data_IF_961416977473
#
_entry.id   IF_961416977473
#
_cell.length_a   1.000
_cell.length_b   1.000
_cell.length_c   1.000
_cell.angle_alpha   90.00
_cell.angle_beta   90.00
_cell.angle_gamma   90.00
#
_symmetry.space_group_name_H-M   'P 1'
#
loop_
_entity.id
_entity.type
_entity.pdbx_description
1 polymer ?
#
# COMPACT_ATOMS: atom_id res chain seq x y z
N UNK A 1 -14.16 11.66 -12.80
CA UNK A 1 -14.80 10.88 -11.95
C UNK A 1 -15.77 9.99 -11.98
N UNK A 2 -15.73 8.70 -12.45
CA UNK A 2 -16.98 7.70 -12.44
C UNK A 2 -16.58 6.49 -11.50
N UNK A 3 -17.85 6.84 -10.33
CA UNK A 3 -18.14 4.59 -10.34
C UNK A 3 -17.35 4.61 -8.96
N UNK A 4 -17.35 5.47 -7.95
CA UNK A 4 -17.00 4.90 -6.48
C UNK A 4 -18.53 4.67 -6.04
N UNK A 5 -18.93 3.13 -6.09
CA UNK A 5 -20.15 3.17 -5.73
C UNK A 5 -20.02 1.79 -4.37
N UNK A 6 -21.19 2.36 -3.66
CA UNK A 6 -21.17 2.47 -1.99
C UNK A 6 -22.74 0.70 -1.70
N UNK A 7 -22.84 0.12 -1.14
CA UNK A 7 -23.23 -0.42 -0.73
C UNK A 7 -23.81 -0.30 0.58
N UNK A 8 -25.28 0.32 0.40
CA UNK A 8 -25.93 1.05 1.35
C UNK A 8 -25.55 -0.01 3.26
N UNK A 9 -25.43 0.79 3.96
CA UNK A 9 -25.34 0.07 5.18
C UNK A 9 -24.08 0.39 6.75
N UNK A 10 -22.70 0.73 5.42
CA UNK A 10 -21.82 1.39 6.63
C UNK A 10 -21.17 2.90 6.27
N UNK A 11 -21.36 3.64 7.35
CA UNK A 11 -20.76 4.83 6.99
C UNK A 11 -19.06 4.77 6.77
N UNK A 12 -18.87 5.32 5.48
CA UNK A 12 -17.37 5.35 5.27
C UNK A 12 -16.61 5.93 5.64
N UNK A 13 -15.73 5.56 6.10
CA UNK A 13 -14.57 6.27 7.07
C UNK A 13 -13.22 6.48 6.44
N UNK A 14 -12.48 7.76 6.58
CA UNK A 14 -11.27 7.88 6.37
C UNK A 14 -9.84 7.17 6.27
N UNK A 15 -10.35 5.65 6.96
CA UNK A 15 -9.18 4.75 6.61
C UNK A 15 -9.72 4.13 4.89
N UNK A 16 -11.22 3.95 4.67
CA UNK A 16 -11.59 3.25 3.57
C UNK A 16 -11.28 4.26 2.63
N UNK A 17 -10.81 5.66 2.53
CA UNK A 17 -10.88 6.68 1.35
C UNK A 17 -9.50 6.46 1.49
N UNK A 18 -8.89 6.39 2.19
CA UNK A 18 -7.26 6.18 2.28
C UNK A 18 -6.93 5.17 1.31
N UNK A 19 -7.10 3.52 1.64
CA UNK A 19 -7.22 2.36 0.61
C UNK A 19 -7.70 2.54 -0.56
N UNK A 20 -8.84 3.06 -0.80
CA UNK A 20 -9.54 3.86 -1.86
C UNK A 20 -8.06 4.56 -2.85
N UNK A 21 -7.89 5.69 -2.27
CA UNK A 21 -6.91 6.98 -2.78
C UNK A 21 -5.24 6.16 -3.33
N UNK A 22 -4.94 5.48 -1.99
CA UNK A 22 -3.51 4.35 -2.85
C UNK A 22 -3.95 3.42 -3.75
N UNK A 23 -4.66 2.87 -3.90
CA UNK A 23 -5.27 1.80 -4.92
C UNK A 23 -5.58 2.75 -6.18
N UNK A 24 -5.89 3.79 -6.11
CA UNK A 24 -6.36 4.96 -7.51
C UNK A 24 -5.16 5.26 -7.80
N UNK A 25 -3.88 5.96 -7.03
CA UNK A 25 -3.08 6.85 -7.11
C UNK A 25 -1.99 5.27 -7.51
N UNK A 26 -1.42 4.26 -7.57
CA UNK A 26 -0.49 3.70 -7.74
C UNK A 26 -0.66 2.32 -8.18
N UNK A 27 -0.77 2.03 -9.03
CA UNK A 27 -1.01 1.17 -10.33
C UNK A 27 -0.21 -0.50 -9.64
N UNK A 28 0.99 -0.55 -9.38
CA UNK A 28 1.66 -1.26 -9.05
C UNK A 28 1.14 -1.72 -7.55
N UNK A 29 0.24 -1.36 -6.69
CA UNK A 29 -0.03 -2.00 -5.96
C UNK A 29 -1.52 -2.92 -5.92
N UNK A 30 -1.26 -4.47 -5.57
CA UNK A 30 -2.22 -5.13 -5.63
C UNK A 30 -3.61 -5.47 -4.67
N UNK A 31 -2.90 -5.28 -3.80
CA UNK A 31 -3.75 -5.14 -2.21
C UNK A 31 -3.31 -3.98 -1.34
N UNK A 32 -4.13 -3.44 -0.87
CA UNK A 32 -3.44 -2.77 0.64
C UNK A 32 -4.79 -3.36 1.75
N UNK A 33 -4.04 -3.47 3.21
CA UNK A 33 -4.70 -4.01 4.20
C UNK A 33 -4.22 -3.47 5.43
N UNK A 34 -4.95 -3.06 6.31
CA UNK A 34 -5.15 -2.34 7.41
C UNK A 34 -5.61 -2.96 8.75
N UNK A 35 -4.47 -3.40 9.47
CA UNK A 35 -4.62 -4.24 10.74
C UNK A 35 -5.04 -3.05 11.80
N UNK A 36 -5.75 -2.32 12.53
CA UNK A 36 -6.28 -1.48 13.85
C UNK A 36 -5.36 -1.85 14.78
N UNK A 37 -5.36 -3.67 15.28
CA UNK A 37 -4.77 -4.05 16.36
C UNK A 37 -3.16 -4.25 16.74
N UNK A 38 -2.94 -4.16 15.46
CA UNK A 38 -0.95 -3.90 15.16
C UNK A 38 -0.83 -2.30 14.76
N UNK A 39 -1.43 -1.22 14.67
CA UNK A 39 -1.75 0.00 14.12
C UNK A 39 -0.41 -0.46 12.66
N UNK A 40 -0.79 -1.35 11.60
CA UNK A 40 0.13 -1.33 10.71
C UNK A 40 -0.87 -1.26 9.28
N UNK A 41 0.16 -0.81 8.09
CA UNK A 41 -0.60 -0.99 6.89
C UNK A 41 0.24 -1.95 6.24
N UNK A 42 -0.33 -2.58 4.94
CA UNK A 42 0.14 -3.62 4.52
C UNK A 42 -0.06 -3.91 2.90
N UNK A 43 1.20 -3.26 2.01
CA UNK A 43 1.02 -3.25 0.68
C UNK A 43 1.37 -4.54 0.05
N UNK A 44 0.29 -5.05 -0.91
CA UNK A 44 0.96 -6.62 -1.63
C UNK A 44 0.97 -6.55 -2.79
N UNK A 45 2.57 -6.94 -3.68
CA UNK A 45 2.66 -6.34 -4.69
C UNK A 45 2.75 -8.01 -5.88
N UNK A 46 2.22 -8.16 -6.68
CA UNK A 46 2.22 -8.96 -7.44
C UNK A 46 3.14 -9.18 -8.48
N UNK A 47 3.90 -10.45 -8.75
CA UNK A 47 5.07 -10.76 -9.45
C UNK A 47 4.37 -11.85 -10.07
N UNK A 48 4.47 -11.86 -11.94
CA UNK A 48 4.65 -12.52 -12.56
C UNK A 48 5.84 -13.62 -12.94
N UNK A 49 6.36 -13.87 -11.66
CA UNK A 49 7.24 -14.89 -11.54
C UNK A 49 7.27 -15.60 -10.22
N UNK A 50 8.05 -16.64 -10.42
CA UNK A 50 8.75 -17.25 -8.43
C UNK A 50 9.85 -16.31 -8.65
N UNK A 51 10.20 -15.51 -7.63
CA UNK A 51 11.07 -14.75 -6.81
C UNK A 51 12.04 -15.64 -6.38
N UNK A 52 13.18 -15.40 -6.81
CA UNK A 52 14.14 -16.59 -5.98
C UNK A 52 14.90 -15.56 -4.80
N UNK A 53 14.93 -16.40 -3.77
CA UNK A 53 15.38 -15.92 -2.14
C UNK A 53 16.42 -14.87 -2.31
N UNK A 54 17.81 -14.99 -3.20
CA UNK A 54 19.05 -14.06 -3.75
C UNK A 54 18.45 -12.78 -3.94
N UNK A 55 17.53 -12.99 -4.88
CA UNK A 55 17.04 -11.97 -5.71
C UNK A 55 15.78 -10.76 -4.55
N UNK A 56 15.17 -11.71 -3.71
CA UNK A 56 14.26 -11.35 -2.67
C UNK A 56 15.32 -10.57 -1.81
N UNK A 57 16.42 -11.34 -1.36
CA UNK A 57 17.80 -10.72 -0.58
C UNK A 57 18.23 -9.01 -0.62
N UNK A 58 18.60 -9.36 -2.01
CA UNK A 58 18.77 -7.90 -2.77
C UNK A 58 17.56 -6.91 -2.77
N UNK A 59 16.89 -7.37 -3.17
CA UNK A 59 15.56 -6.29 -3.07
C UNK A 59 15.02 -5.84 -1.67
N UNK A 60 15.24 -6.75 -1.03
CA UNK A 60 14.96 -6.07 0.72
C UNK A 60 16.30 -5.20 0.96
N UNK A 61 17.39 -5.30 0.53
CA UNK A 61 18.47 -4.57 1.48
C UNK A 61 18.50 -3.45 0.74
N UNK A 62 17.90 -3.00 -0.77
CA UNK A 62 18.00 -1.62 -1.46
C UNK A 62 17.12 -0.86 -1.53
N UNK A 63 15.62 -1.69 -0.65
CA UNK A 63 14.73 -0.99 -0.16
C UNK A 63 14.86 -0.79 1.00
N UNK A 64 15.44 -1.20 2.02
CA UNK A 64 15.77 -0.90 3.51
C UNK A 64 16.84 0.01 3.83
N UNK A 65 17.99 0.06 2.46
CA UNK A 65 18.95 1.53 2.80
C UNK A 65 18.17 2.75 2.19
N UNK A 66 17.35 2.29 1.45
CA UNK A 66 16.69 3.85 0.15
C UNK A 66 15.78 4.68 1.32
N UNK A 67 14.73 3.28 2.79
CA UNK A 67 14.21 4.03 3.47
C UNK A 67 15.04 4.65 4.59
N UNK A 68 16.26 4.13 5.10
CA UNK A 68 17.02 4.62 6.09
C UNK A 68 17.55 5.86 5.65
N UNK A 69 18.21 5.73 4.54
CA UNK A 69 18.90 7.40 3.75
C UNK A 69 17.61 8.58 3.86
N UNK A 70 16.18 8.22 3.29
CA UNK A 70 15.47 9.34 3.59
C UNK A 70 15.01 9.86 5.25
N UNK A 71 14.68 8.69 6.21
CA UNK A 71 14.28 8.78 7.36
C UNK A 71 15.86 9.85 8.08
N UNK A 72 16.66 9.38 7.87
CA UNK A 72 18.09 10.29 8.30
C UNK A 72 17.94 11.59 7.64
N UNK A 73 17.94 11.73 6.57
CA UNK A 73 17.89 13.27 5.86
C UNK A 73 16.60 14.15 6.44
N UNK A 74 15.42 13.24 6.77
CA UNK A 74 14.49 13.98 7.14
C UNK A 74 14.84 14.17 8.97
N UNK A 75 15.62 13.92 9.27
CA UNK A 75 15.83 12.94 11.08
C UNK A 75 14.21 12.24 12.01
N UNK A 76 14.20 11.58 11.12
CA UNK A 76 12.53 10.63 11.33
C UNK A 76 13.12 9.57 11.76
N UNK A 77 12.27 8.51 12.70
CA UNK A 77 12.55 7.51 12.56
C UNK A 77 11.66 6.62 11.72
N UNK A 78 11.87 5.91 10.88
CA UNK A 78 11.19 4.27 10.38
C UNK A 78 10.23 3.84 10.73
N UNK A 79 10.56 3.74 12.26
CA UNK A 79 9.94 2.66 13.23
C UNK A 79 9.89 1.42 12.30
N UNK A 80 8.43 0.28 12.53
CA UNK A 80 8.84 -0.70 12.36
C UNK A 80 8.29 -1.58 10.81
N UNK A 81 9.16 -1.91 10.35
CA UNK A 81 9.11 -2.26 8.71
C UNK A 81 9.03 -3.56 8.37
N UNK A 82 8.31 -4.50 8.30
CA UNK A 82 8.27 -6.36 7.81
C UNK A 82 7.91 -6.27 6.41
N UNK A 83 8.92 -6.76 5.53
CA UNK A 83 8.99 -7.23 4.06
C UNK A 83 9.27 -8.75 3.90
N UNK A 84 8.35 -9.44 3.48
CA UNK A 84 8.27 -10.84 2.86
C UNK A 84 7.48 -10.77 1.84
N UNK A 85 7.74 -12.47 1.44
CA UNK A 85 7.35 -13.04 -0.15
C UNK A 85 6.44 -13.95 0.45
N UNK A 86 5.42 -14.63 -0.87
CA UNK A 86 5.08 -15.92 -0.73
C UNK A 86 4.93 -16.06 -2.62
N UNK A 87 4.65 -17.71 -2.39
CA UNK A 87 4.90 -18.51 -4.15
C UNK A 87 3.48 -19.05 -3.81
N UNK A 88 2.69 -19.10 -5.02
CA UNK A 88 1.29 -19.03 -5.21
C UNK A 88 1.22 -19.68 -6.59
N UNK A 89 1.09 -20.64 -7.46
CA UNK A 89 0.72 -20.87 -8.62
C UNK A 89 1.71 -19.90 -9.67
N UNK A 90 2.53 -20.21 -9.52
CA UNK A 90 4.15 -19.72 -10.13
C UNK A 90 4.15 -17.79 -10.02
N UNK A 91 3.33 -17.38 -9.13
CA UNK A 91 3.01 -16.14 -9.03
C UNK A 91 3.83 -15.43 -7.42
N UNK A 92 4.62 -14.25 -7.45
CA UNK A 92 4.68 -14.09 -5.88
C UNK A 92 4.18 -12.82 -5.67
N UNK A 93 4.07 -13.00 -4.61
CA UNK A 93 3.41 -12.34 -3.95
C UNK A 93 3.81 -11.36 -2.58
N UNK A 94 4.58 -10.31 -2.91
CA UNK A 94 5.83 -9.26 -2.15
C UNK A 94 4.82 -8.53 -0.93
N UNK A 95 5.25 -8.61 0.20
CA UNK A 95 4.06 -7.81 1.18
C UNK A 95 5.19 -7.30 2.06
N UNK A 96 5.18 -5.79 1.93
CA UNK A 96 5.77 -4.75 2.96
C UNK A 96 4.34 -4.00 3.66
N UNK A 97 5.12 -3.99 4.69
CA UNK A 97 4.28 -3.63 6.24
C UNK A 97 5.03 -2.91 6.96
N UNK A 98 4.07 -1.78 7.30
CA UNK A 98 4.79 -0.69 8.06
C UNK A 98 3.82 -0.08 9.19
N UNK A 99 4.67 -0.09 10.30
CA UNK A 99 3.31 0.83 11.15
C UNK A 99 2.94 2.11 10.75
N UNK A 100 2.10 2.48 11.32
CA UNK A 100 0.97 3.57 10.86
C UNK A 100 1.61 4.97 11.39
N UNK A 101 1.93 4.68 12.81
CA UNK A 101 2.19 5.94 13.57
C UNK A 101 3.38 6.80 12.91
N UNK A 102 4.66 6.03 12.26
CA UNK A 102 5.98 6.65 11.33
C UNK A 102 5.79 6.97 9.94
N UNK A 103 4.66 6.22 9.60
CA UNK A 103 4.57 6.29 7.75
C UNK A 103 3.76 7.35 7.30
N UNK A 104 4.99 7.90 6.20
CA UNK A 104 4.14 9.14 5.73
C UNK A 104 3.91 8.65 3.86
N UNK A 105 3.38 9.59 3.52
CA UNK A 105 3.38 9.75 2.06
C UNK A 105 4.15 9.09 1.03
N UNK A 106 5.51 10.34 1.78
CA UNK A 106 7.12 9.65 0.51
C UNK A 106 7.44 8.84 0.65
N UNK A 107 7.58 8.01 1.94
CA UNK A 107 7.42 6.91 2.17
C UNK A 107 7.04 5.84 1.30
N UNK A 108 5.70 5.96 1.27
CA UNK A 108 5.14 5.19 0.59
C UNK A 108 5.26 5.62 -0.98
N UNK A 109 5.23 6.38 -1.24
CA UNK A 109 6.21 6.94 -2.62
C UNK A 109 7.00 6.12 -2.88
N UNK A 110 8.21 6.44 -2.20
CA UNK A 110 9.79 5.60 -2.28
C UNK A 110 9.46 3.85 -2.39
N UNK A 111 8.60 3.30 -1.64
CA UNK A 111 8.11 2.07 -1.57
C UNK A 111 8.29 1.50 -2.77
N UNK A 112 7.11 2.11 -3.26
CA UNK A 112 6.46 1.80 -4.87
C UNK A 112 7.61 2.05 -5.56
N UNK A 113 8.24 3.62 -5.86
CA UNK A 113 9.17 3.59 -6.67
C UNK A 113 10.21 2.63 -6.97
N UNK A 114 10.87 2.31 -5.55
CA UNK A 114 11.48 0.68 -5.63
C UNK A 114 11.17 -0.63 -5.95
N UNK A 115 9.88 -1.02 -5.92
CA UNK A 115 9.29 -1.87 -6.27
C UNK A 115 8.90 -2.15 -7.76
N UNK A 116 8.84 -0.88 -8.33
CA UNK A 116 8.52 -0.10 -9.90
C UNK A 116 9.77 -0.50 -10.58
N UNK A 117 10.63 -0.02 -9.83
CA UNK A 117 12.34 0.05 -10.53
C UNK A 117 12.87 -1.29 -10.73
N UNK A 118 12.86 -2.04 -9.34
CA UNK A 118 13.40 -3.30 -9.18
C UNK A 118 12.52 -4.58 -10.24
N UNK A 119 11.45 -4.70 -10.02
CA UNK A 119 11.20 -5.72 -10.78
C UNK A 119 10.40 -5.48 -12.13
N UNK A 120 10.21 -4.29 -12.56
CA UNK A 120 9.79 -3.51 -13.52
C UNK A 120 8.80 -4.41 -14.74
N UNK A 121 9.43 -5.16 -15.52
CA UNK A 121 8.38 -6.19 -16.08
C UNK A 121 7.84 -7.32 -15.95
N UNK A 122 7.83 -7.43 -14.37
CA UNK A 122 7.30 -8.79 -13.62
C UNK A 122 6.59 -8.16 -13.17
N UNK A 123 6.53 -7.05 -12.73
CA UNK A 123 5.19 -6.45 -11.74
C UNK A 123 3.98 -6.31 -12.41
N UNK A 124 3.06 -7.08 -11.83
CA UNK A 124 1.70 -7.10 -12.54
C UNK A 124 1.05 -5.61 -12.01
N UNK A 125 0.73 -4.55 -13.35
CA UNK A 125 0.42 -3.13 -13.19
C UNK A 125 -1.15 -3.45 -13.41
N UNK A 126 -2.16 -2.91 -13.11
CA UNK A 126 -3.30 -2.67 -13.85
C UNK A 126 -3.05 -1.45 -14.38
N UNK A 127 -4.11 -1.33 -15.37
CA UNK A 127 -4.14 0.05 -16.53
C UNK A 127 -4.45 1.18 -15.72
N UNK A 128 -3.43 2.28 -15.93
CA UNK A 128 -3.43 3.43 -15.39
C UNK A 128 -3.97 4.49 -16.18
N UNK A 129 -5.16 5.02 -15.85
CA UNK A 129 -5.68 6.60 -16.62
C UNK A 129 -4.69 7.80 -16.77
N UNK A 130 -4.12 8.19 -17.65
CA UNK A 130 -3.29 9.52 -17.58
C UNK A 130 -3.62 10.62 -16.70
N UNK A 131 -3.33 10.40 -15.82
CA UNK A 131 -3.23 11.31 -14.80
C UNK A 131 -2.68 12.40 -14.85
N UNK A 132 -2.79 13.82 -14.93
CA UNK A 132 -2.17 15.08 -15.23
C UNK A 132 -1.30 15.55 -13.84
N UNK A 133 -0.50 15.89 -13.96
CA UNK A 133 0.63 16.40 -12.44
C UNK A 133 0.18 16.97 -12.09
N UNK A 134 -0.92 18.09 -11.84
CA UNK A 134 -1.70 18.75 -11.00
C UNK A 134 -2.40 17.97 -10.45
N UNK A 135 -3.35 16.94 -11.07
CA UNK A 135 -3.69 15.35 -10.01
C UNK A 135 -2.97 14.97 -9.80
N UNK A 136 -1.81 14.83 -9.23
CA UNK A 136 -0.88 13.94 -8.54
C UNK A 136 -0.29 14.42 -7.64
N UNK A 137 -0.70 15.85 -7.56
CA UNK A 137 0.39 16.41 -6.41
C UNK A 137 -0.70 16.45 -4.91
N UNK A 138 -1.76 16.79 -6.00
CA UNK A 138 -3.00 16.70 -5.34
C UNK A 138 -3.29 15.52 -4.76
N UNK A 139 -3.49 14.61 -4.90
CA UNK A 139 -3.72 13.13 -4.80
C UNK A 139 -2.61 12.83 -3.52
N UNK A 140 -1.69 13.12 -4.01
CA UNK A 140 -0.47 12.98 -2.31
C UNK A 140 -0.37 14.00 -1.56
N UNK A 141 -1.23 15.10 -0.81
CA UNK A 141 -1.56 15.83 -0.08
C UNK A 141 -2.60 15.57 0.15
N UNK A 142 -3.48 14.62 -0.37
CA UNK A 142 -4.83 13.90 0.15
C UNK A 142 -4.05 12.70 1.10
N UNK A 143 -3.68 12.04 0.34
CA UNK A 143 -2.54 10.77 0.89
C UNK A 143 -2.03 11.00 2.39
N UNK A 144 -1.21 11.87 2.61
CA UNK A 144 -0.26 12.94 3.61
C UNK A 144 -1.96 12.84 4.58
N UNK A 145 -2.83 13.87 4.32
CA UNK A 145 -3.81 14.63 4.92
C UNK A 145 -4.52 12.95 6.15
N UNK A 146 -4.64 11.86 5.00
CA UNK A 146 -5.53 10.96 5.23
C UNK A 146 -4.86 9.63 6.13
N UNK A 147 -3.21 10.39 6.21
CA UNK A 147 -2.55 9.15 6.74
C UNK A 147 -2.23 9.99 8.24
N UNK A 148 -2.20 10.94 8.27
CA UNK A 148 -2.44 11.64 9.42
C UNK A 148 -3.90 11.73 10.57
N UNK A 149 -4.92 11.39 9.83
CA UNK A 149 -6.35 11.45 10.31
C UNK A 149 -6.24 9.90 10.46
N UNK A 150 -5.72 8.82 10.12
CA UNK A 150 -5.31 7.60 10.59
C UNK A 150 -4.35 7.18 12.16
N UNK A 151 -3.86 7.56 11.79
CA UNK A 151 -2.76 7.52 13.06
C UNK A 151 -3.54 8.34 14.79
N UNK A 152 -4.52 9.14 14.55
CA UNK A 152 -5.44 9.77 15.73
C UNK A 152 -6.76 8.63 15.42
N UNK A 153 -7.25 7.81 14.28
CA UNK A 153 -8.35 7.67 14.44
C UNK A 153 -8.50 6.40 15.68
N UNK A 154 -10.22 6.02 15.70
CA UNK A 154 -10.59 4.92 16.72
C UNK A 154 -10.85 3.82 15.20
N UNK A 155 -10.51 4.03 14.56
CA UNK A 155 -10.65 2.44 13.63
C UNK A 155 -10.27 1.09 14.24
N UNK A 156 -11.59 0.83 14.41
CA UNK A 156 -11.37 -0.79 15.17
C UNK A 156 -11.42 -1.93 13.78
N UNK A 157 -11.95 -1.47 12.90
CA UNK A 157 -12.48 -2.12 11.69
C UNK A 157 -11.12 -3.06 11.04
N UNK A 158 -10.89 -4.37 10.64
CA UNK A 158 -9.86 -4.45 9.93
C UNK A 158 -10.28 -4.65 8.35
N UNK A 159 -9.36 -3.77 7.51
CA UNK A 159 -9.98 -3.32 6.19
C UNK A 159 -9.09 -4.31 5.03
N UNK A 160 -9.38 -4.42 3.80
CA UNK A 160 -8.81 -5.13 3.16
C UNK A 160 -9.06 -4.74 1.43
N UNK A 161 -8.65 -3.88 1.19
CA UNK A 161 -8.80 -2.84 -0.42
C UNK A 161 -8.08 -4.05 -1.55
N UNK A 162 -8.33 -4.30 -2.36
CA UNK A 162 -8.04 -4.68 -3.88
C UNK A 162 -8.73 -4.05 -5.00
N UNK A 163 -8.49 -3.81 -5.98
CA UNK A 163 -8.55 -4.08 -7.82
C UNK A 163 -9.32 -5.10 -8.25
N UNK A 164 -10.23 -4.96 -8.83
CA UNK A 164 -11.14 -5.84 -9.80
C UNK A 164 -12.46 -4.81 -11.06
N UNK A 165 -11.40 -5.57 -12.46
CA UNK A 165 -11.98 -4.70 -13.32
C UNK A 165 -11.54 -3.69 -13.08
N UNK A 166 -11.04 -2.85 -12.89
CA UNK A 166 -11.28 -0.89 -12.77
C UNK A 166 -11.99 -0.52 -11.70
N UNK A 167 -12.32 -1.15 -10.75
CA UNK A 167 -12.92 -1.00 -9.39
C UNK A 167 -12.22 -1.51 -8.46
N UNK A 168 -12.22 -0.29 -7.21
CA UNK A 168 -12.10 -0.71 -6.21
C UNK A 168 -12.80 -1.40 -5.18
N UNK A 169 -12.89 -1.91 -5.00
CA UNK A 169 -13.39 -3.10 -3.54
C UNK A 169 -12.44 -2.90 -2.41
N UNK A 170 -13.50 -2.49 -1.42
CA UNK A 170 -13.06 -2.69 0.35
C UNK A 170 -13.86 -3.50 1.11
N UNK A 171 -13.04 -3.89 1.86
CA UNK A 171 -14.09 -5.12 2.92
C UNK A 171 -13.23 -4.99 4.42
N UNK A 172 -14.38 -5.15 5.20
CA UNK A 172 -14.37 -5.23 6.26
C UNK A 172 -14.32 -6.60 6.97
N UNK A 173 -13.07 -7.38 6.86
CA UNK A 173 -13.13 -8.09 7.73
C UNK A 173 -13.33 -8.65 9.15
N UNK A 174 -14.40 -9.06 9.14
CA UNK A 174 -15.40 -8.99 10.74
C UNK A 174 -14.10 -10.96 11.01
N UNK A 175 -13.68 -10.33 12.61
CA UNK A 175 -13.23 -11.46 13.14
C UNK A 175 -13.64 -13.01 12.65
N UNK A 176 -12.84 -13.82 12.03
CA UNK A 176 -13.33 -14.99 12.33
C UNK A 176 -12.75 -15.12 13.65
N UNK A 177 -13.72 -15.37 14.53
CA UNK A 177 -13.68 -16.40 15.81
C UNK A 177 -13.18 -18.04 15.52
N UNK A 178 -11.90 -17.90 15.57
CA UNK A 178 -11.43 -19.27 15.87
C UNK A 178 -12.09 -19.75 17.05
#
# INVERSE_FOLDING_TARGET
MKGIFWKEGESFSNSMSLIAFLLVRYPEIGTVRFDPEQKTLQFSFILNKVLPESEFGSFKENLLLSLNAISELQERNLGSIQINFSVCDGLSFLEIQRDIDSLNQEEIALIIGVTHRYFESDLLLDQQENLQEEDIILQEEMIEHMLEDLKDSRQEKRLIGFREEGRVLIFNRAKLHK
#
